data_IF_572109632938
#
_entry.id   IF_572109632938
#
_cell.length_a   1.000
_cell.length_b   1.000
_cell.length_c   1.000
_cell.angle_alpha   90.00
_cell.angle_beta   90.00
_cell.angle_gamma   90.00
#
_symmetry.space_group_name_H-M   'P 1'
#
loop_
_entity.id
_entity.type
_entity.pdbx_description
1 polymer ?
#
# COMPACT_ATOMS: atom_id res chain seq x y z
N UNK A 1 -7.31 20.13 2.31
CA UNK A 1 -8.23 19.26 3.26
C UNK A 1 -6.85 18.23 3.45
N UNK A 2 -6.89 17.23 4.90
CA UNK A 2 -6.17 16.21 5.44
C UNK A 2 -6.38 14.71 4.62
N UNK A 3 -5.21 13.89 4.05
CA UNK A 3 -5.65 12.60 4.16
C UNK A 3 -6.24 11.98 5.12
N UNK A 4 -7.24 11.37 5.13
CA UNK A 4 -7.68 10.65 5.67
C UNK A 4 -8.02 8.96 4.81
N UNK A 5 -6.67 7.67 5.61
CA UNK A 5 -7.06 6.70 4.85
C UNK A 5 -8.00 5.89 4.65
N UNK A 6 -8.91 5.30 4.09
CA UNK A 6 -9.45 3.98 3.69
C UNK A 6 -9.76 3.28 5.26
N UNK A 7 -10.26 2.74 6.07
CA UNK A 7 -10.53 1.69 7.25
C UNK A 7 -9.77 0.48 6.58
N UNK A 8 -9.15 0.02 7.39
CA UNK A 8 -8.16 -1.08 7.12
C UNK A 8 -6.70 -0.94 5.89
N UNK A 9 -6.60 0.39 6.13
CA UNK A 9 -5.98 0.45 4.92
C UNK A 9 -4.43 1.79 5.69
N UNK A 10 -3.84 1.53 6.38
CA UNK A 10 -2.85 2.44 7.14
C UNK A 10 -1.51 2.45 6.68
N UNK A 11 -1.41 3.24 5.30
CA UNK A 11 0.60 3.74 4.92
C UNK A 11 0.81 4.49 5.78
N UNK A 12 2.58 3.89 6.21
CA UNK A 12 3.31 4.89 6.42
C UNK A 12 4.48 5.20 5.52
N UNK A 13 3.75 6.50 5.21
CA UNK A 13 4.59 7.08 4.14
C UNK A 13 6.18 8.03 4.60
N UNK A 14 6.98 7.90 3.70
CA UNK A 14 8.50 8.37 3.71
C UNK A 14 9.29 8.27 5.23
N UNK A 15 9.00 7.05 6.00
CA UNK A 15 9.54 6.66 7.39
C UNK A 15 11.11 7.07 7.57
N UNK A 16 11.69 7.98 8.48
CA UNK A 16 12.82 7.79 8.76
C UNK A 16 13.02 6.54 9.30
N UNK A 17 14.99 6.23 8.91
CA UNK A 17 15.64 4.96 9.48
C UNK A 17 16.53 5.42 10.67
N UNK A 18 16.36 4.69 11.71
CA UNK A 18 16.05 3.06 12.15
C UNK A 18 14.21 3.64 12.25
N UNK A 19 13.58 2.56 11.42
CA UNK A 19 12.05 2.89 11.76
C UNK A 19 12.14 1.66 12.71
N UNK A 20 10.71 2.04 13.74
CA UNK A 20 10.48 1.00 14.68
C UNK A 20 9.07 1.55 15.28
N UNK A 21 8.54 1.13 15.06
CA UNK A 21 6.96 1.10 15.24
C UNK A 21 5.48 -0.07 15.69
N UNK A 22 5.08 -0.10 16.25
CA UNK A 22 4.02 -0.94 16.53
C UNK A 22 3.27 -1.40 15.41
N UNK A 23 3.09 -2.62 15.32
CA UNK A 23 2.05 -3.47 14.35
C UNK A 23 0.74 -3.35 14.98
N UNK A 24 0.22 -2.69 14.02
CA UNK A 24 -1.84 -2.59 14.74
C UNK A 24 -2.38 -3.76 14.86
N UNK A 25 -2.67 -3.74 15.82
CA UNK A 25 -3.18 -4.65 16.30
C UNK A 25 -2.73 -5.83 16.35
N UNK A 26 -1.19 -6.14 16.54
CA UNK A 26 -0.44 -7.23 16.94
C UNK A 26 -0.21 -7.89 15.37
N UNK A 27 0.81 -8.88 15.27
CA UNK A 27 0.57 -9.97 13.81
C UNK A 27 -0.03 -10.98 13.89
N UNK A 28 -0.73 -11.16 12.87
CA UNK A 28 -2.10 -12.33 12.86
C UNK A 28 -1.69 -12.99 11.96
N UNK A 29 -2.44 -14.40 11.69
CA UNK A 29 -2.33 -15.38 10.44
C UNK A 29 -3.05 -14.05 9.35
N UNK A 30 -2.47 -14.18 8.31
CA UNK A 30 -3.20 -13.79 7.33
C UNK A 30 -2.95 -12.48 6.73
N UNK A 31 -2.06 -11.82 7.99
CA UNK A 31 -1.75 -10.39 7.67
C UNK A 31 -0.44 -10.77 6.64
N UNK A 32 0.02 -9.05 5.81
CA UNK A 32 0.81 -9.25 4.99
C UNK A 32 1.88 -7.68 5.58
N UNK A 33 2.91 -7.51 5.73
CA UNK A 33 3.83 -6.21 5.46
C UNK A 33 4.06 -6.31 4.64
N UNK A 34 3.78 -5.16 3.91
CA UNK A 34 4.60 -4.52 2.88
C UNK A 34 5.09 -3.36 2.65
N UNK A 35 6.36 -3.78 2.17
CA UNK A 35 7.51 -2.64 2.13
C UNK A 35 8.30 -2.57 1.22
N UNK A 36 8.04 -1.07 0.35
CA UNK A 36 8.62 -0.17 -0.46
C UNK A 36 9.60 0.78 -0.28
N UNK A 37 10.68 0.40 -0.88
CA UNK A 37 12.31 1.25 -0.72
C UNK A 37 12.95 1.29 -2.05
N UNK A 38 14.07 2.10 -1.83
CA UNK A 38 15.29 1.97 -2.69
C UNK A 38 16.23 1.36 -1.76
N UNK A 39 17.13 0.44 -2.18
CA UNK A 39 18.38 0.38 -1.65
C UNK A 39 19.47 1.33 -2.21
N UNK A 40 19.95 1.47 -1.03
CA UNK A 40 21.65 2.50 -1.17
C UNK A 40 22.56 1.44 -2.00
N UNK A 41 23.07 2.80 -3.44
CA UNK A 41 24.09 2.91 -3.85
C UNK A 41 25.20 2.18 -3.68
N UNK A 42 25.11 2.45 -2.16
CA UNK A 42 26.54 2.36 -0.87
C UNK A 42 25.79 1.05 -0.43
N UNK A 43 24.63 0.34 -0.48
CA UNK A 43 24.47 -0.71 0.31
C UNK A 43 25.36 -1.62 0.58
N UNK A 44 25.68 -2.33 2.09
CA UNK A 44 26.53 -2.87 2.72
C UNK A 44 25.48 -4.20 3.29
N UNK A 45 24.42 -3.61 4.13
CA UNK A 45 23.28 -4.44 4.35
C UNK A 45 22.16 -3.38 4.61
N UNK A 46 21.01 -4.30 4.82
CA UNK A 46 19.71 -3.83 5.76
C UNK A 46 19.16 -4.78 6.61
N UNK A 47 18.52 -4.79 7.29
CA UNK A 47 17.36 -5.42 8.01
C UNK A 47 15.75 -5.07 8.17
N UNK A 48 14.98 -6.14 8.10
CA UNK A 48 13.89 -6.47 8.91
C UNK A 48 13.81 -7.19 10.31
N UNK A 49 12.92 -6.44 11.01
CA UNK A 49 12.89 -7.55 12.19
C UNK A 49 11.40 -7.41 12.80
N UNK A 50 11.14 -8.35 13.10
CA UNK A 50 9.80 -8.81 14.01
C UNK A 50 9.80 -8.54 15.21
N UNK A 51 9.99 -7.95 16.29
CA UNK A 51 10.31 -7.81 17.35
C UNK A 51 8.90 -8.46 18.37
N UNK A 52 9.47 -8.75 19.28
CA UNK A 52 8.81 -9.21 20.67
C UNK A 52 8.40 -8.19 21.75
N UNK A 53 9.03 -7.01 21.83
CA UNK A 53 8.66 -6.18 22.23
C UNK A 53 9.82 -4.70 21.86
N UNK A 54 9.54 -3.26 21.93
CA UNK A 54 10.24 -2.05 22.18
C UNK A 54 10.96 -1.99 22.73
N UNK A 55 11.73 -2.98 23.48
CA UNK A 55 12.55 -2.55 24.89
C UNK A 55 14.16 -2.66 23.91
N UNK A 56 15.14 -1.99 23.50
CA UNK A 56 16.55 -2.59 23.40
C UNK A 56 16.90 -3.74 23.80
N UNK A 57 17.38 -4.55 22.89
CA UNK A 57 17.66 -6.32 23.19
C UNK A 57 16.36 -6.67 23.15
N UNK A 58 15.31 -6.44 22.88
CA UNK A 58 13.74 -7.58 22.75
C UNK A 58 14.09 -8.42 21.57
N UNK A 59 13.82 -9.49 22.08
CA UNK A 59 13.97 -11.03 21.32
C UNK A 59 13.27 -10.38 19.88
N UNK A 60 13.74 -10.83 18.71
CA UNK A 60 14.35 -11.06 17.17
C UNK A 60 12.89 -12.06 16.73
N UNK A 61 11.92 -12.14 16.38
CA UNK A 61 11.31 -13.60 16.17
C UNK A 61 11.68 -13.66 14.86
N UNK A 62 11.63 -12.87 13.78
CA UNK A 62 12.27 -12.77 12.10
C UNK A 62 12.90 -11.66 12.06
N UNK A 63 13.97 -12.20 12.42
CA UNK A 63 15.15 -11.52 11.08
C UNK A 63 15.62 -11.82 9.45
N UNK A 64 15.38 -10.61 8.88
CA UNK A 64 15.43 -11.01 7.52
C UNK A 64 16.86 -9.86 7.02
N UNK A 65 17.72 -10.55 6.97
CA UNK A 65 18.84 -9.53 6.34
C UNK A 65 19.19 -9.79 5.32
N UNK A 66 19.45 -9.06 4.12
CA UNK A 66 20.46 -9.26 2.75
C UNK A 66 21.74 -7.88 3.32
N UNK A 67 22.50 -8.90 3.00
CA UNK A 67 23.72 -8.72 2.97
C UNK A 67 24.97 -8.62 1.22
N UNK A 68 25.34 -7.43 1.25
CA UNK A 68 26.61 -7.19 -0.05
C UNK A 68 27.73 -6.74 0.75
N UNK A 69 28.67 -8.19 1.61
CA UNK A 69 29.86 -8.16 2.19
C UNK A 69 30.43 -9.21 1.45
N UNK A 70 30.59 -9.74 -0.11
CA UNK A 70 31.30 -10.41 -0.39
C UNK A 70 31.06 -11.69 -1.20
N UNK A 71 30.18 -12.60 -0.38
CA UNK A 71 29.35 -13.85 -0.81
C UNK A 71 27.78 -13.12 -0.72
N UNK A 72 27.48 -12.23 -1.54
CA UNK A 72 26.30 -11.78 -1.08
C UNK A 72 25.06 -12.83 -0.90
N UNK A 73 24.33 -12.50 -0.08
CA UNK A 73 23.27 -13.54 0.79
C UNK A 73 21.88 -12.73 1.90
N UNK A 74 21.10 -13.62 1.67
CA UNK A 74 20.15 -12.92 2.69
C UNK A 74 19.85 -13.86 3.69
N UNK A 75 20.49 -13.49 4.74
CA UNK A 75 20.66 -14.04 6.19
C UNK A 75 18.89 -13.89 6.68
N UNK A 76 18.66 -15.15 7.26
CA UNK A 76 17.07 -15.56 8.37
C UNK A 76 17.34 -15.84 9.62
N UNK A 77 17.14 -15.22 10.24
CA UNK A 77 17.63 -15.95 12.15
C UNK A 77 16.21 -15.42 13.22
N UNK A 78 16.44 -15.67 14.04
CA UNK A 78 15.57 -15.83 15.30
C UNK A 78 16.98 -15.54 16.66
N UNK A 79 16.30 -14.09 17.12
CA UNK A 79 17.13 -13.84 18.47
C UNK A 79 15.91 -14.02 19.70
N UNK A 80 16.96 -14.87 20.69
CA UNK A 80 16.31 -14.95 21.97
C UNK A 80 16.99 -15.15 22.96
N UNK A 81 16.90 -14.15 24.30
CA UNK A 81 17.61 -13.62 25.38
C UNK A 81 18.88 -13.45 24.73
N UNK A 82 18.93 -12.46 23.52
CA UNK A 82 20.42 -11.77 23.12
C UNK A 82 21.27 -12.73 22.39
N UNK A 83 20.58 -14.04 22.26
CA UNK A 83 21.48 -14.96 21.43
C UNK A 83 20.71 -15.22 20.32
N UNK A 84 21.97 -14.82 18.83
CA UNK A 84 20.70 -15.83 17.78
C UNK A 84 21.32 -17.08 17.56
N UNK A 85 20.02 -17.81 16.96
CA UNK A 85 19.71 -19.20 16.88
C UNK A 85 20.55 -19.77 15.70
N UNK A 86 20.03 -20.67 14.97
CA UNK A 86 20.92 -21.18 13.84
C UNK A 86 20.60 -20.32 12.60
N UNK A 87 21.65 -20.03 12.28
CA UNK A 87 21.11 -19.26 10.59
C UNK A 87 20.61 -19.61 9.14
N UNK A 88 19.55 -19.58 8.66
CA UNK A 88 19.65 -19.85 7.46
C UNK A 88 19.89 -18.97 6.84
N UNK A 89 20.53 -18.97 5.16
CA UNK A 89 21.37 -18.38 4.25
C UNK A 89 20.29 -19.04 2.79
N UNK A 90 19.89 -18.13 2.25
CA UNK A 90 20.12 -18.07 0.73
C UNK A 90 20.90 -16.99 -0.39
N UNK A 91 21.52 -17.63 -0.73
CA UNK A 91 22.62 -17.16 -1.93
C UNK A 91 22.16 -16.30 -2.96
N UNK A 92 21.18 -16.37 -3.61
CA UNK A 92 20.24 -15.85 -4.71
C UNK A 92 20.18 -14.78 -3.52
N UNK A 93 20.49 -13.28 -4.04
CA UNK A 93 20.38 -11.88 -3.98
C UNK A 93 19.25 -11.37 -4.80
N UNK A 94 17.63 -10.93 -4.21
CA UNK A 94 16.96 -10.32 -5.06
C UNK A 94 17.13 -8.71 -4.86
N UNK A 95 17.81 -8.53 -4.16
CA UNK A 95 17.86 -6.78 -4.49
C UNK A 95 19.06 -6.54 -5.47
N UNK A 96 19.05 -5.48 -5.64
CA UNK A 96 20.17 -4.54 -6.33
C UNK A 96 20.31 -3.26 -5.95
N UNK A 97 21.60 -2.83 -5.61
CA UNK A 97 22.27 -1.37 -5.30
C UNK A 97 21.72 0.08 -5.79
N UNK A 98 20.81 0.94 -5.65
CA UNK A 98 20.52 1.34 -6.39
C UNK A 98 18.76 1.51 -6.75
N UNK A 99 18.78 0.07 -6.54
CA UNK A 99 17.14 0.05 -7.29
C UNK A 99 16.15 0.22 -6.30
N UNK A 100 14.88 0.48 -6.73
CA UNK A 100 13.67 0.09 -5.72
C UNK A 100 13.46 -1.85 -5.63
N UNK A 101 12.95 -1.28 -4.25
CA UNK A 101 12.74 -3.11 -4.16
C UNK A 101 10.99 -2.84 -3.40
N UNK A 102 10.26 -3.97 -3.92
CA UNK A 102 8.93 -4.27 -2.94
C UNK A 102 9.60 -5.72 -2.54
N UNK A 103 8.98 -5.32 -1.01
CA UNK A 103 9.04 -6.19 0.19
C UNK A 103 7.67 -6.53 0.59
N UNK A 104 7.29 -7.69 0.62
CA UNK A 104 6.12 -8.56 0.76
C UNK A 104 6.20 -9.73 1.90
N UNK A 105 6.24 -9.39 3.05
CA UNK A 105 6.13 -10.32 4.32
C UNK A 105 4.77 -11.54 4.70
N UNK A 106 4.25 -11.75 4.17
CA UNK A 106 2.80 -12.92 4.51
C UNK A 106 2.86 -13.72 5.69
N UNK A 107 2.49 -13.71 6.73
CA UNK A 107 2.00 -13.92 7.93
C UNK A 107 1.14 -15.48 7.64
N UNK A 108 1.75 -16.80 8.06
CA UNK A 108 1.34 -17.84 7.56
C UNK A 108 1.11 -18.58 9.15
N UNK A 109 0.25 -19.55 9.14
CA UNK A 109 0.06 -20.18 10.30
C UNK A 109 0.94 -20.98 11.14
N UNK A 110 2.21 -21.37 9.67
CA UNK A 110 3.48 -21.96 10.00
C UNK A 110 4.61 -21.24 9.95
N UNK A 111 4.74 -20.50 9.00
CA UNK A 111 5.93 -19.48 8.66
C UNK A 111 5.74 -17.85 8.19
N UNK A 112 6.75 -17.54 8.27
CA UNK A 112 6.33 -15.94 7.29
C UNK A 112 6.77 -16.52 5.82
N UNK A 113 6.49 -16.10 4.62
CA UNK A 113 6.58 -16.24 3.41
C UNK A 113 6.79 -14.97 2.94
N UNK A 114 8.22 -14.83 2.60
CA UNK A 114 8.65 -13.77 1.85
C UNK A 114 8.73 -13.73 0.48
N UNK A 115 8.37 -12.60 -0.36
CA UNK A 115 8.10 -12.00 -1.50
C UNK A 115 8.73 -10.69 -2.20
N UNK A 116 9.59 -10.88 -2.93
CA UNK A 116 10.27 -9.78 -3.42
C UNK A 116 9.87 -9.48 -5.28
N UNK A 117 9.67 -8.30 -4.74
CA UNK A 117 9.46 -7.58 -6.36
C UNK A 117 8.52 -8.57 -7.03
N UNK A 118 7.12 -8.68 -6.17
CA UNK A 118 6.02 -10.19 -7.08
C UNK A 118 6.96 -11.26 -7.13
N UNK A 119 7.93 -11.91 -6.90
CA UNK A 119 8.68 -13.21 -6.94
C UNK A 119 8.66 -13.69 -5.52
N UNK A 120 8.40 -15.27 -4.95
CA UNK A 120 8.36 -15.83 -3.95
C UNK A 120 9.59 -15.91 -3.70
N UNK A 121 10.67 -15.86 -3.02
CA UNK A 121 12.00 -15.77 -2.69
C UNK A 121 12.22 -16.67 -1.26
N UNK A 122 11.24 -16.42 0.03
CA UNK A 122 11.48 -17.58 1.12
C UNK A 122 10.44 -17.49 1.79
N UNK A 123 10.89 -18.90 2.50
CA UNK A 123 9.91 -19.46 3.62
C UNK A 123 10.49 -19.42 4.62
N UNK A 124 10.06 -18.89 5.91
CA UNK A 124 10.80 -18.98 7.52
C UNK A 124 9.77 -19.34 8.21
N UNK A 125 10.13 -20.71 9.16
CA UNK A 125 8.94 -21.36 10.11
C UNK A 125 9.52 -20.65 11.66
N UNK A 126 8.14 -20.50 11.74
CA UNK A 126 7.82 -19.99 13.14
C UNK A 126 8.61 -20.63 14.46
N UNK A 127 9.89 -19.80 15.07
CA UNK A 127 11.02 -20.44 16.10
C UNK A 127 10.19 -19.44 17.36
N UNK A 128 9.60 -18.07 17.16
CA UNK A 128 8.75 -17.94 18.36
C UNK A 128 7.10 -17.93 18.10
N UNK A 129 6.20 -17.75 19.37
CA UNK A 129 5.07 -17.80 18.62
C UNK A 129 4.58 -16.44 18.13
N UNK A 130 4.15 -16.51 17.33
CA UNK A 130 3.58 -15.29 16.07
C UNK A 130 2.59 -14.37 17.40
N UNK A 131 1.85 -14.53 18.02
CA UNK A 131 1.52 -13.61 19.08
C UNK A 131 2.16 -12.84 20.10
N UNK A 132 2.99 -13.04 20.40
CA UNK A 132 4.79 -12.43 21.16
C UNK A 132 5.07 -11.16 19.95
N UNK A 133 5.19 -11.11 19.05
CA UNK A 133 5.65 -10.25 17.58
C UNK A 133 4.47 -8.54 17.72
N UNK A 134 4.78 -7.92 18.25
CA UNK A 134 4.29 -6.59 18.28
C UNK A 134 5.03 -5.54 17.79
N UNK A 135 6.04 -5.58 17.36
CA UNK A 135 7.00 -4.38 16.40
C UNK A 135 7.40 -4.78 15.02
N UNK A 136 7.30 -3.80 14.19
CA UNK A 136 8.63 -3.61 13.09
C UNK A 136 10.04 -2.62 13.28
N UNK A 137 10.53 -3.38 12.79
CA UNK A 137 11.71 -2.77 12.60
C UNK A 137 12.28 -2.68 11.71
N UNK A 138 12.99 -1.23 10.88
CA UNK A 138 13.63 -1.49 9.67
C UNK A 138 15.19 -0.87 9.96
N UNK A 139 15.83 -1.48 9.32
CA UNK A 139 17.30 -0.72 9.70
C UNK A 139 18.46 -0.53 8.46
N UNK A 140 19.24 -0.09 8.62
CA UNK A 140 20.31 -0.16 7.65
C UNK A 140 20.54 0.60 5.80
N UNK A 141 21.13 0.49 4.92
CA UNK A 141 21.34 1.14 4.18
C UNK A 141 20.33 1.08 2.92
N UNK A 142 19.04 1.97 3.11
CA UNK A 142 18.44 1.77 2.53
C UNK A 142 17.51 3.54 2.89
N UNK A 143 16.47 3.72 1.81
CA UNK A 143 15.50 4.59 1.86
C UNK A 143 14.05 3.84 2.27
N UNK A 144 13.30 4.43 2.80
CA UNK A 144 11.77 3.96 2.46
C UNK A 144 10.68 4.97 2.12
N UNK A 145 10.33 4.46 1.15
CA UNK A 145 9.18 4.72 0.76
C UNK A 145 8.00 4.32 1.14
N UNK A 146 7.29 3.49 1.42
CA UNK A 146 6.26 3.17 2.41
C UNK A 146 6.30 1.87 3.23
N UNK A 147 5.46 1.78 4.42
CA UNK A 147 4.78 0.15 4.89
C UNK A 147 3.66 0.25 5.13
N UNK A 148 2.89 -0.95 4.85
CA UNK A 148 1.61 -1.16 4.88
C UNK A 148 1.33 -2.45 5.97
N UNK A 149 0.48 -2.61 6.78
CA UNK A 149 0.15 -3.55 7.23
C UNK A 149 -1.21 -4.11 6.76
N UNK A 150 -1.39 -5.35 6.27
CA UNK A 150 -2.68 -5.57 4.99
C UNK A 150 -3.42 -6.73 5.95
N UNK A 151 -4.57 -7.13 5.92
CA UNK A 151 -5.16 -8.44 6.22
C UNK A 151 -5.59 -8.56 7.91
N UNK A 152 -4.95 -7.66 8.91
CA UNK A 152 -4.87 -7.79 10.37
C UNK A 152 -6.71 -7.12 10.54
N UNK A 153 -6.72 -7.65 11.77
CA UNK A 153 -8.46 -7.29 12.82
C UNK A 153 -7.89 -6.14 12.56
N UNK A 154 -9.20 -5.33 12.68
CA UNK A 154 -9.10 -3.80 12.99
C UNK A 154 -8.79 -3.59 14.55
N UNK A 155 -7.76 -2.80 15.03
CA UNK A 155 -7.72 -2.49 16.38
C UNK A 155 -8.83 -2.09 17.27
N UNK A 156 -9.12 -2.90 18.47
CA UNK A 156 -9.62 -2.74 19.25
C UNK A 156 -10.22 -1.48 19.44
N UNK A 157 -11.45 -0.49 19.42
CA UNK A 157 -11.62 0.29 19.78
C UNK A 157 -11.32 0.94 21.12
N UNK A 158 -10.57 1.74 21.14
CA UNK A 158 -10.19 2.46 22.40
C UNK A 158 -11.25 2.58 23.47
N UNK A 159 -11.17 1.49 24.56
CA UNK A 159 -11.69 1.12 25.97
C UNK A 159 -11.72 2.58 26.41
N UNK A 160 -12.84 3.26 26.25
CA UNK A 160 -13.26 4.95 26.78
C UNK A 160 -13.49 3.74 28.69
N UNK A 161 -13.63 4.69 29.05
CA UNK A 161 -13.88 4.45 30.83
C UNK A 161 -15.28 3.83 30.78
N UNK A 162 -15.65 2.91 31.54
CA UNK A 162 -16.66 2.01 31.32
C UNK A 162 -18.05 3.19 32.28
N UNK A 163 -18.78 3.97 31.08
CA UNK A 163 -19.81 4.38 31.32
C UNK A 163 -21.09 3.43 32.36
N UNK A 164 -21.58 3.93 33.33
CA UNK A 164 -22.63 2.91 33.95
C UNK A 164 -23.72 2.92 33.62
N UNK A 165 -24.52 1.95 33.36
CA UNK A 165 -25.57 1.25 32.41
C UNK A 165 -26.68 2.40 33.03
N UNK A 166 -27.10 3.48 32.10
CA UNK A 166 -28.07 4.21 31.86
C UNK A 166 -29.76 3.46 31.24
N UNK A 167 -30.62 4.17 32.09
CA UNK A 167 -32.18 3.84 31.62
C UNK A 167 -32.27 3.44 30.45
N UNK A 168 -33.40 2.70 29.98
CA UNK A 168 -34.01 2.57 28.62
C UNK A 168 -34.84 3.79 28.18
N UNK A 169 -34.27 4.26 27.67
CA UNK A 169 -35.26 5.46 26.66
C UNK A 169 -35.23 4.98 25.13
N UNK A 170 -36.26 5.47 24.12
CA UNK A 170 -36.47 5.18 23.29
C UNK A 170 -35.11 4.93 22.30
N UNK A 171 -35.57 4.31 21.16
CA UNK A 171 -34.22 4.48 20.43
C UNK A 171 -34.07 5.34 19.36
N UNK A 172 -32.91 5.84 19.30
CA UNK A 172 -32.24 7.12 18.30
C UNK A 172 -31.25 6.48 17.27
N UNK A 173 -31.33 5.80 16.55
CA UNK A 173 -30.41 4.98 15.07
C UNK A 173 -29.53 6.30 14.90
N UNK A 174 -27.78 6.59 15.55
CA UNK A 174 -27.18 7.46 15.24
C UNK A 174 -26.69 6.39 14.38
N UNK A 175 -26.66 6.73 13.00
CA UNK A 175 -25.76 6.44 12.04
C UNK A 175 -24.88 7.58 12.00
N UNK A 176 -23.43 6.89 11.92
CA UNK A 176 -22.32 7.55 11.62
C UNK A 176 -22.42 7.84 10.46
N UNK A 177 -22.83 9.37 9.91
CA UNK A 177 -22.66 10.13 9.03
C UNK A 177 -21.16 10.29 8.67
N UNK A 178 -19.84 9.96 9.24
CA UNK A 178 -18.66 10.94 9.11
C UNK A 178 -18.07 9.55 9.22
N UNK A 179 -18.24 7.89 8.98
CA UNK A 179 -17.51 6.72 8.21
C UNK A 179 -17.10 6.90 7.14
N UNK A 180 -15.51 6.47 6.80
CA UNK A 180 -15.56 6.13 5.61
C UNK A 180 -16.22 4.66 5.09
N UNK A 181 -17.12 4.64 3.72
CA UNK A 181 -17.13 2.85 3.37
C UNK A 181 -15.83 2.00 3.66
N UNK A 182 -16.04 0.78 4.26
CA UNK A 182 -15.27 -0.46 3.98
C UNK A 182 -14.35 -0.71 2.33
N UNK A 183 -13.56 -1.06 2.73
CA UNK A 183 -12.80 -1.61 1.28
C UNK A 183 -13.94 -2.46 0.95
N UNK A 184 -13.94 -2.90 -0.47
CA UNK A 184 -14.56 -4.04 -1.37
C UNK A 184 -13.53 -5.05 -1.14
N UNK A 185 -13.78 -5.97 -0.64
CA UNK A 185 -13.53 -7.41 -1.17
C UNK A 185 -11.54 -7.57 -0.94
N UNK A 186 -11.17 -8.68 -1.25
CA UNK A 186 -10.07 -8.84 -0.98
C UNK A 186 -9.27 -7.43 -2.39
N UNK A 187 -8.07 -7.12 -1.32
CA UNK A 187 -7.13 -6.71 -2.88
C UNK A 187 -6.52 -7.26 -3.38
N UNK A 188 -6.08 -6.66 -4.96
CA UNK A 188 -5.71 -8.19 -5.92
C UNK A 188 -4.04 -7.73 -5.69
N UNK A 189 -3.10 -8.03 -5.61
CA UNK A 189 -1.68 -8.30 -5.45
C UNK A 189 -0.83 -8.09 -6.48
N UNK A 190 -0.06 -7.33 -7.72
CA UNK A 190 0.71 -7.70 -8.49
C UNK A 190 -0.21 -8.03 -9.93
N UNK A 191 -1.65 -7.26 -10.16
CA UNK A 191 -1.96 -7.61 -11.09
C UNK A 191 -1.43 -7.22 -12.83
N UNK A 192 -1.49 -7.89 -13.64
CA UNK A 192 -1.53 -7.18 -14.87
C UNK A 192 -1.59 -6.06 -15.49
N UNK A 193 -0.39 -5.75 -16.25
CA UNK A 193 -1.10 -4.55 -17.16
C UNK A 193 -1.06 -5.23 -18.56
N UNK A 194 -2.21 -4.93 -19.21
CA UNK A 194 -3.34 -3.77 -19.01
C UNK A 194 -4.30 -4.66 -17.95
N UNK A 195 -4.39 -3.72 -16.91
CA UNK A 195 -5.58 -4.34 -15.92
C UNK A 195 -6.84 -3.48 -16.43
N UNK A 196 -8.28 -4.75 -15.97
CA UNK A 196 -9.60 -3.98 -15.65
C UNK A 196 -10.23 -5.13 -14.14
N UNK A 197 -11.34 -4.09 -13.67
CA UNK A 197 -11.73 -4.26 -12.78
C UNK A 197 -12.99 -3.54 -12.86
N UNK A 198 -14.27 -4.63 -12.72
CA UNK A 198 -15.52 -4.06 -12.87
C UNK A 198 -15.69 -3.49 -11.31
N UNK A 199 -16.98 -2.39 -11.02
CA UNK A 199 -17.00 -2.08 -9.80
C UNK A 199 -18.72 -2.55 -9.93
N UNK A 200 -18.70 -3.57 -9.08
CA UNK A 200 -19.62 -4.02 -8.63
C UNK A 200 -20.80 -3.19 -7.97
N UNK A 201 -22.17 -3.17 -8.56
CA UNK A 201 -22.99 -1.62 -8.39
C UNK A 201 -22.46 -0.07 -8.65
N UNK A 202 -21.52 -0.60 -9.36
CA UNK A 202 -20.90 1.00 -9.70
C UNK A 202 -20.55 1.69 -8.88
N UNK A 203 -19.89 3.22 -9.27
CA UNK A 203 -19.27 3.98 -8.17
C UNK A 203 -20.18 4.86 -7.55
N UNK A 204 -20.03 4.77 -6.56
CA UNK A 204 -20.77 5.02 -5.12
C UNK A 204 -20.25 6.15 -4.33
N UNK A 205 -20.56 7.01 -4.09
CA UNK A 205 -20.12 8.62 -3.37
C UNK A 205 -19.13 8.20 -1.75
N UNK A 206 -18.41 8.54 -1.84
CA UNK A 206 -17.31 8.13 -0.95
C UNK A 206 -16.50 6.65 -0.89
N UNK A 207 -16.72 5.99 -2.19
CA UNK A 207 -16.20 5.16 -2.55
C UNK A 207 -14.68 5.29 -3.11
N UNK A 208 -13.53 4.27 -2.57
CA UNK A 208 -11.91 5.01 -2.27
C UNK A 208 -11.40 3.95 -3.22
N UNK A 209 -10.92 3.91 -4.36
CA UNK A 209 -9.90 2.96 -4.99
C UNK A 209 -8.74 3.35 -4.77
N UNK A 210 -7.75 2.50 -4.57
CA UNK A 210 -6.51 1.99 -3.79
C UNK A 210 -5.74 1.63 -4.87
N UNK A 211 -4.59 2.26 -5.60
CA UNK A 211 -3.96 1.99 -6.63
C UNK A 211 -2.44 1.99 -6.22
N UNK A 212 -1.45 0.96 -6.17
CA UNK A 212 -0.10 0.78 -5.91
C UNK A 212 0.80 0.17 -7.02
N UNK A 213 1.93 1.37 -7.43
CA UNK A 213 1.99 0.84 -8.39
C UNK A 213 3.88 1.43 -8.52
N UNK A 214 4.57 0.96 -9.57
CA UNK A 214 5.86 1.00 -9.90
C UNK A 214 6.02 2.04 -11.44
N UNK A 215 6.29 3.06 -11.28
CA UNK A 215 7.10 3.66 -12.71
C UNK A 215 8.68 3.21 -13.17
N UNK A 216 8.24 2.21 -14.20
CA UNK A 216 9.97 1.53 -14.58
C UNK A 216 10.42 2.44 -14.95
N UNK A 217 12.07 2.51 -14.72
CA UNK A 217 13.17 4.14 -15.23
C UNK A 217 12.91 4.26 -16.63
N UNK A 218 12.07 3.87 -17.68
CA UNK A 218 12.14 3.56 -19.03
C UNK A 218 10.84 4.04 -18.89
N UNK A 219 9.87 4.17 -18.10
CA UNK A 219 8.44 4.45 -18.67
C UNK A 219 8.30 5.96 -18.92
N UNK A 220 7.42 5.83 -19.73
CA UNK A 220 7.13 7.46 -20.42
C UNK A 220 5.68 8.07 -20.15
N UNK A 221 4.35 6.84 -20.05
CA UNK A 221 3.29 7.13 -19.59
C UNK A 221 2.50 6.19 -19.02
N UNK A 222 1.57 6.31 -18.10
CA UNK A 222 0.49 5.25 -18.50
C UNK A 222 -0.75 6.01 -17.62
N UNK A 223 -1.56 5.25 -17.89
CA UNK A 223 -3.64 5.82 -17.72
C UNK A 223 -3.76 4.82 -16.76
N UNK A 224 -4.55 6.03 -16.06
CA UNK A 224 -6.03 5.00 -14.83
C UNK A 224 -7.37 5.51 -15.27
N UNK A 225 -8.32 4.70 -15.96
CA UNK A 225 -9.50 5.50 -16.39
C UNK A 225 -10.02 4.89 -15.52
N UNK A 226 -11.37 5.42 -15.09
CA UNK A 226 -12.72 5.41 -14.65
C UNK A 226 -13.46 5.31 -15.24
N UNK A 227 -14.34 4.14 -15.82
CA UNK A 227 -15.24 4.22 -17.16
C UNK A 227 -16.29 3.79 -16.91
N UNK A 228 -16.92 3.92 -18.03
CA UNK A 228 -18.66 3.55 -18.47
C UNK A 228 -18.61 2.31 -19.18
N UNK A 229 -18.65 1.23 -18.63
CA UNK A 229 -18.28 0.23 -19.70
C UNK A 229 -18.83 0.13 -20.71
N UNK A 230 -20.09 0.06 -20.70
CA UNK A 230 -21.04 0.07 -21.85
C UNK A 230 -21.40 0.84 -22.81
N UNK A 231 -20.57 2.09 -23.26
CA UNK A 231 -20.41 3.16 -23.32
C UNK A 231 -18.69 3.38 -24.17
N UNK A 232 -18.12 3.37 -22.85
CA UNK A 232 -16.47 3.35 -23.39
C UNK A 232 -16.21 4.91 -22.98
N UNK A 233 -17.50 5.64 -22.24
CA UNK A 233 -17.08 6.67 -22.01
C UNK A 233 -15.72 6.59 -20.92
N UNK A 234 -15.47 7.96 -20.56
CA UNK A 234 -14.25 7.91 -19.30
C UNK A 234 -14.21 9.10 -18.88
N UNK A 235 -15.43 8.83 -17.51
CA UNK A 235 -15.68 10.04 -16.50
C UNK A 235 -14.46 10.59 -15.85
N UNK A 236 -13.61 9.91 -15.49
CA UNK A 236 -11.84 10.60 -14.96
C UNK A 236 -10.45 9.70 -15.59
N UNK A 237 -10.22 10.16 -16.70
CA UNK A 237 -8.58 9.73 -17.17
C UNK A 237 -7.48 10.27 -16.57
N UNK A 238 -6.63 9.54 -15.85
CA UNK A 238 -5.36 10.11 -15.25
C UNK A 238 -3.93 9.90 -15.77
N UNK A 239 -3.64 10.43 -16.64
CA UNK A 239 -2.44 10.16 -17.41
C UNK A 239 -1.34 10.76 -16.86
N UNK A 240 -0.53 10.34 -16.49
CA UNK A 240 1.21 10.50 -16.16
C UNK A 240 1.83 10.75 -17.26
N UNK A 241 2.53 11.55 -17.57
CA UNK A 241 3.78 11.71 -18.81
C UNK A 241 4.91 11.76 -18.19
N UNK A 242 5.46 10.83 -17.95
CA UNK A 242 6.90 10.75 -17.05
C UNK A 242 8.02 11.78 -17.60
N UNK A 243 7.71 11.74 -19.41
CA UNK A 243 9.14 12.44 -19.80
C UNK A 243 8.37 14.49 -19.65
N UNK A 244 7.67 14.52 -20.14
CA UNK A 244 7.29 15.93 -19.59
C UNK A 244 7.08 16.31 -18.29
N UNK A 245 7.32 15.68 -17.27
CA UNK A 245 6.94 15.72 -15.94
C UNK A 245 5.15 15.93 -15.39
N UNK A 246 4.36 15.71 -16.46
CA UNK A 246 2.98 16.62 -16.26
C UNK A 246 1.67 15.10 -16.12
N UNK A 247 0.60 15.54 -15.18
CA UNK A 247 -0.30 14.71 -14.92
C UNK A 247 -1.87 15.32 -15.77
N UNK A 248 -1.78 15.00 -16.84
CA UNK A 248 -2.78 15.24 -17.32
C UNK A 248 -4.32 14.61 -17.07
N UNK A 249 -5.74 15.40 -16.70
CA UNK A 249 -7.06 14.89 -16.43
C UNK A 249 -7.72 14.92 -17.24
N UNK A 250 -8.70 14.58 -18.24
CA UNK A 250 -9.89 14.49 -18.57
C UNK A 250 -10.75 13.86 -18.69
N UNK A 251 -11.51 14.30 -19.06
CA UNK A 251 -12.81 13.26 -19.92
C UNK A 251 -13.11 12.96 -21.10
N UNK A 252 -13.67 11.51 -21.43
CA UNK A 252 -13.86 11.21 -23.00
C UNK A 252 -15.68 11.02 -22.61
N UNK A 253 -16.50 11.98 -23.58
CA UNK A 253 -17.70 11.59 -23.73
C UNK A 253 -18.27 11.90 -25.05
N UNK A 254 -18.97 10.29 -25.73
CA UNK A 254 -19.02 10.44 -26.81
C UNK A 254 -18.06 10.83 -27.98
N UNK A 255 -16.86 9.55 -27.62
CA UNK A 255 -16.02 9.86 -28.34
C UNK A 255 -15.05 11.03 -28.49
N UNK A 256 -15.41 12.01 -27.98
CA UNK A 256 -14.84 13.33 -28.10
C UNK A 256 -14.11 13.75 -26.49
N UNK A 257 -12.90 13.75 -26.72
CA UNK A 257 -11.97 14.25 -25.04
C UNK A 257 -12.15 15.87 -25.45
N UNK A 258 -12.85 15.87 -24.01
CA UNK A 258 -13.39 17.14 -22.95
C UNK A 258 -11.36 18.15 -22.79
N UNK A 259 -11.81 19.23 -22.43
CA UNK A 259 -10.78 20.19 -21.91
C UNK A 259 -9.51 19.61 -20.99
N UNK A 260 -8.57 19.47 -20.87
CA UNK A 260 -7.57 19.24 -20.51
C UNK A 260 -7.03 19.87 -18.98
N UNK A 261 -6.78 19.07 -18.01
CA UNK A 261 -6.69 19.95 -16.49
C UNK A 261 -5.38 19.32 -16.32
N UNK A 262 -4.13 20.19 -16.05
CA UNK A 262 -2.97 19.82 -15.30
C UNK A 262 -2.79 20.18 -14.64
N UNK A 263 -2.94 21.29 -13.51
CA UNK A 263 -2.93 21.72 -12.35
C UNK A 263 -2.15 20.57 -11.73
N UNK A 264 -1.68 20.16 -11.27
CA UNK A 264 -1.33 19.67 -9.57
C UNK A 264 -0.36 20.34 -8.60
N UNK A 265 -0.46 19.80 -7.15
CA UNK A 265 0.43 20.66 -6.17
C UNK A 265 1.93 20.27 -6.04
N UNK A 266 1.89 18.94 -6.77
CA UNK A 266 3.14 17.88 -7.18
C UNK A 266 3.41 16.67 -7.67
N UNK A 267 4.30 16.37 -8.22
CA UNK A 267 4.31 15.22 -9.44
C UNK A 267 4.82 13.88 -8.64
N UNK A 268 3.86 12.98 -8.25
CA UNK A 268 4.57 11.80 -7.67
C UNK A 268 4.78 10.43 -8.04
N UNK A 269 4.62 10.79 -9.79
CA UNK A 269 5.23 9.44 -10.78
C UNK A 269 6.73 10.68 -11.13
N UNK A 270 7.81 9.53 -10.73
CA UNK A 270 9.11 9.88 -11.06
C UNK A 270 9.55 8.67 -11.96
N UNK A 271 10.49 8.33 -12.91
CA UNK A 271 11.08 7.00 -13.46
C UNK A 271 11.73 6.65 -12.29
N UNK A 272 11.21 5.25 -11.53
CA UNK A 272 12.00 4.22 -10.94
C UNK A 272 11.56 4.45 -9.24
N UNK A 273 10.03 5.13 -9.33
CA UNK A 273 9.40 5.28 -8.07
C UNK A 273 7.94 4.75 -8.04
N UNK A 274 8.09 4.13 -6.96
CA UNK A 274 6.75 4.03 -6.17
C UNK A 274 5.97 4.92 -6.07
N UNK A 275 4.30 4.90 -6.49
CA UNK A 275 3.16 5.55 -5.80
C UNK A 275 1.97 5.00 -5.51
N UNK A 276 1.38 5.42 -4.72
CA UNK A 276 -0.22 5.28 -4.00
C UNK A 276 -0.67 6.26 -4.11
N UNK A 277 -1.95 5.80 -4.99
CA UNK A 277 -2.80 6.68 -5.22
C UNK A 277 -4.48 6.11 -4.77
N UNK A 278 -4.60 7.03 -3.94
CA UNK A 278 -6.14 6.91 -3.34
C UNK A 278 -6.97 7.84 -4.05
N UNK A 279 -8.56 7.20 -4.67
CA UNK A 279 -8.94 8.19 -5.66
C UNK A 279 -10.59 7.97 -4.62
N UNK A 280 -10.53 8.69 -4.30
CA UNK A 280 -12.23 8.94 -3.56
C UNK A 280 -13.28 9.56 -4.50
N UNK A 281 -14.40 8.82 -5.18
CA UNK A 281 -15.55 9.48 -5.25
C UNK A 281 -16.56 10.37 -4.49
N UNK A 282 -16.46 11.67 -4.82
CA UNK A 282 -17.71 12.56 -3.69
C UNK A 282 -18.71 12.73 -4.43
N UNK A 283 -19.62 13.53 -4.25
CA UNK A 283 -21.02 13.55 -4.67
C UNK A 283 -20.87 14.63 -6.09
N UNK A 284 -19.86 15.39 -6.08
CA UNK A 284 -19.52 16.24 -6.74
C UNK A 284 -18.04 16.49 -7.92
N UNK A 285 -17.51 15.56 -7.33
CA UNK A 285 -15.67 15.60 -8.04
C UNK A 285 -15.40 14.34 -7.63
N UNK A 286 -14.02 13.92 -8.08
CA UNK A 286 -13.10 13.20 -7.41
C UNK A 286 -12.29 13.85 -6.50
N UNK A 287 -11.92 13.47 -5.77
CA UNK A 287 -10.79 13.71 -4.90
C UNK A 287 -9.76 12.52 -4.80
N UNK A 288 -8.41 13.18 -5.26
CA UNK A 288 -7.60 12.25 -5.57
C UNK A 288 -5.85 12.67 -4.50
N UNK A 289 -5.52 11.77 -4.13
CA UNK A 289 -4.15 11.60 -3.18
C UNK A 289 -2.73 10.93 -3.85
N UNK A 290 -1.71 11.37 -3.74
CA UNK A 290 -0.90 10.28 -3.81
C UNK A 290 0.48 10.41 -2.55
N UNK A 291 0.95 9.08 -2.23
CA UNK A 291 1.47 8.96 -1.41
C UNK A 291 0.79 10.26 0.01
N UNK A 292 -0.54 9.82 0.19
CA UNK A 292 -0.92 10.30 1.29
C UNK A 292 -1.06 12.05 1.41
N UNK A 293 -0.51 12.89 0.39
CA UNK A 293 -1.07 13.88 0.06
C UNK A 293 -1.68 14.47 -1.09
N UNK A 294 -2.82 15.11 -0.70
CA UNK A 294 -3.56 15.74 -1.89
C UNK A 294 -2.99 16.35 -3.16
N UNK A 295 -3.55 15.55 -4.39
CA UNK A 295 -2.36 15.82 -5.62
C UNK A 295 -3.56 16.66 -6.70
N UNK A 296 -5.01 16.45 -6.40
CA UNK A 296 -5.70 17.08 -7.29
C UNK A 296 -6.75 16.94 -7.30
N UNK A 297 -8.26 17.78 -7.27
CA UNK A 297 -9.79 17.47 -7.72
C UNK A 297 -10.42 17.21 -8.80
N UNK A 298 -11.17 17.02 -9.04
CA UNK A 298 -11.71 16.79 -10.55
C UNK A 298 -13.19 16.69 -10.49
N UNK A 299 -13.98 17.47 -11.23
CA UNK A 299 -15.12 17.85 -11.22
C UNK A 299 -15.56 16.85 -12.06
N UNK A 300 -17.28 16.40 -11.76
CA UNK A 300 -17.57 15.28 -12.23
C UNK A 300 -18.08 16.09 -13.77
N UNK A 301 -17.78 15.25 -14.68
CA UNK A 301 -17.98 15.74 -16.26
C UNK A 301 -19.19 15.00 -16.65
N UNK A 302 -19.48 14.05 -15.90
CA UNK A 302 -20.67 12.80 -16.17
C UNK A 302 -21.23 13.16 -15.00
N UNK A 303 -22.66 13.17 -15.43
CA UNK A 303 -23.95 13.55 -13.99
C UNK A 303 -24.05 12.92 -13.66
N UNK A 304 -24.23 11.37 -14.31
CA UNK A 304 -24.59 10.17 -13.38
C UNK A 304 -22.95 9.67 -13.33
N UNK A 305 -22.40 9.99 -11.96
CA UNK A 305 -21.27 8.96 -11.81
C UNK A 305 -21.18 7.81 -11.47
N UNK A 306 -22.78 6.93 -11.63
CA UNK A 306 -22.97 6.04 -10.61
C UNK A 306 -22.55 4.64 -12.14
N UNK A 307 -22.86 5.50 -13.47
CA UNK A 307 -22.73 4.83 -13.98
C UNK A 307 -21.38 3.85 -14.66
N UNK A 308 -20.43 4.38 -13.95
CA UNK A 308 -18.79 4.12 -13.81
C UNK A 308 -18.94 3.18 -12.96
N UNK A 309 -18.39 1.44 -14.08
CA UNK A 309 -18.28 0.47 -12.95
C UNK A 309 -17.14 -0.11 -13.64
N UNK A 310 -16.01 0.43 -14.24
CA UNK A 310 -15.21 -0.47 -14.89
C UNK A 310 -14.33 0.60 -14.66
N UNK A 311 -12.71 0.07 -13.98
CA UNK A 311 -11.51 0.43 -13.56
C UNK A 311 -10.18 -0.14 -14.33
N UNK A 312 -9.91 0.87 -15.35
CA UNK A 312 -8.72 0.59 -16.30
C UNK A 312 -7.70 1.13 -15.93
N UNK A 313 -6.38 0.42 -15.88
CA UNK A 313 -4.93 0.97 -15.83
C UNK A 313 -4.04 0.08 -17.16
N UNK A 314 -3.57 1.82 -17.82
CA UNK A 314 -2.87 1.00 -19.18
C UNK A 314 -1.21 1.17 -19.18
N UNK A 315 -0.44 1.09 -19.98
CA UNK A 315 0.65 1.85 -20.30
C UNK A 315 2.01 0.99 -19.78
N UNK A 316 2.57 2.26 -19.30
CA UNK A 316 4.40 1.56 -19.11
C UNK A 316 4.18 2.05 -17.28
N UNK A 317 3.57 1.14 -16.42
CA UNK A 317 3.25 1.03 -15.11
C UNK A 317 3.22 -0.80 -14.78
N UNK A 318 4.00 -1.00 -13.40
CA UNK A 318 3.70 -2.12 -12.59
C UNK A 318 3.00 -1.97 -11.62
N UNK A 319 1.84 -2.77 -11.68
CA UNK A 319 0.63 -2.52 -10.74
C UNK A 319 1.48 -3.82 -9.38
N UNK A 320 1.12 -3.36 -8.39
CA UNK A 320 1.47 -3.85 -6.96
C UNK A 320 0.36 -4.37 -6.48
N UNK A 321 -0.81 -3.33 -6.23
CA UNK A 321 -1.57 -3.71 -5.17
C UNK A 321 -3.23 -2.60 -5.78
N UNK A 322 -4.34 -3.35 -5.77
CA UNK A 322 -5.43 -2.73 -6.31
C UNK A 322 -6.68 -3.23 -5.24
N UNK A 323 -7.12 -1.92 -4.54
CA UNK A 323 -8.29 -2.12 -3.41
C UNK A 323 -9.18 -1.10 -3.72
N UNK A 324 -10.49 -1.79 -3.92
CA UNK A 324 -11.93 -1.03 -4.38
C UNK A 324 -12.87 -0.60 -3.65
#
# INVERSE_FOLDING_TARGET
MAFVPAPGYQPTYNPTLPYCKPIPGGLSVGMSVYIQGVASDHMKRFSVNFLVGQDPGSDIAFHFNPRFDGLDKVVFNTMQGGKWGSEEKKRSMPFKKGAAFELVIMVLAEHYKVVVNGNPFYEYGHRLPLQMVTHLQVDGDLQLQSINFIGGQPPPPPQGPQMMPAYPGPGHFHQQLNSLPSMEGPPVFNPPVPYFRRLQGGLTARRTVIIKGFVPPTGKSFTVNFKVGSSGDIALHINPRIGDRTVVRNSLVNGSWGSEERNISHNPFGPGQFFDLSIRCGLDRFKVFANGQHLFDFTHRISAFQRVDTVEVLGDVTLSYVQI
#
